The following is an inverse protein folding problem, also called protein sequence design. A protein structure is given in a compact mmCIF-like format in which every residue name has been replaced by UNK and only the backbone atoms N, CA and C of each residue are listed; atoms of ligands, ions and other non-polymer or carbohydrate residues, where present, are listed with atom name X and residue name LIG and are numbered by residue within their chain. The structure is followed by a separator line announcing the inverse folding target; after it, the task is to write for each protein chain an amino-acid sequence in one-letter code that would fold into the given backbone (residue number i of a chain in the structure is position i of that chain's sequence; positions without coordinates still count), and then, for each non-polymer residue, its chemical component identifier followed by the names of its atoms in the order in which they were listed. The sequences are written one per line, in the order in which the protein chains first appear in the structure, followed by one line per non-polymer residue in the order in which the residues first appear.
data_IF_479897366161
#
_entry.id   IF_479897366161
#
_cell.length_a   1.000
_cell.length_b   1.000
_cell.length_c   1.000
_cell.angle_alpha   90.00
_cell.angle_beta   90.00
_cell.angle_gamma   90.00
#
_symmetry.space_group_name_H-M   'P 1'
#
loop_
_entity.id
_entity.type
_entity.pdbx_description
1 polymer ?
#
# COMPACT_ATOMS: atom_id res chain seq x y z
N UNK A 1 -34.66 -20.49 36.82
CA UNK A 1 -35.29 -18.96 36.09
C UNK A 1 -33.99 -18.17 36.06
N UNK A 2 -33.89 -18.42 34.83
CA UNK A 2 -32.34 -17.42 34.41
C UNK A 2 -32.87 -16.24 34.81
N UNK A 3 -31.73 -15.62 35.68
CA UNK A 3 -31.73 -13.81 35.96
C UNK A 3 -30.74 -13.31 34.92
N UNK A 4 -31.41 -12.87 33.90
CA UNK A 4 -30.72 -12.43 32.41
C UNK A 4 -30.29 -11.04 33.41
N UNK A 5 -28.27 -10.79 32.80
CA UNK A 5 -28.06 -9.79 33.57
C UNK A 5 -28.08 -8.59 32.21
N UNK A 6 -28.67 -7.79 32.34
CA UNK A 6 -28.38 -6.38 31.45
C UNK A 6 -27.35 -6.13 30.70
N UNK A 7 -27.01 -6.27 29.53
CA UNK A 7 -25.91 -5.97 28.64
C UNK A 7 -26.00 -4.23 28.24
N UNK A 8 -25.25 -3.63 29.94
CA UNK A 8 -25.33 -2.36 29.12
C UNK A 8 -24.47 -1.33 28.51
N UNK A 9 -24.87 -1.48 26.76
CA UNK A 9 -24.67 -0.68 25.81
C UNK A 9 -24.20 0.95 25.71
N UNK A 10 -22.75 0.90 26.09
CA UNK A 10 -21.99 2.51 26.56
C UNK A 10 -22.60 3.04 25.39
N UNK A 11 -23.21 4.60 25.57
CA UNK A 11 -23.01 5.24 24.92
C UNK A 11 -21.85 6.05 24.56
N UNK A 12 -21.48 6.02 23.50
CA UNK A 12 -19.71 6.76 23.19
C UNK A 12 -19.76 7.98 23.43
N UNK A 13 -20.94 8.87 23.49
CA UNK A 13 -21.23 10.42 23.77
C UNK A 13 -20.97 10.90 25.26
N UNK A 14 -20.90 10.24 26.48
CA UNK A 14 -20.50 10.74 27.31
C UNK A 14 -19.53 11.19 28.25
N UNK A 15 -18.37 10.89 27.04
CA UNK A 15 -16.58 11.16 27.79
C UNK A 15 -16.37 12.55 27.45
N UNK A 16 -17.20 13.34 26.31
CA UNK A 16 -16.90 15.21 26.28
C UNK A 16 -17.65 15.62 27.06
N UNK A 17 -16.75 15.76 28.34
CA UNK A 17 -16.77 16.90 29.06
C UNK A 17 -16.40 16.92 30.89
N UNK A 18 -14.95 16.47 31.00
CA UNK A 18 -14.39 17.25 32.54
C UNK A 18 -12.85 16.72 32.67
N UNK A 19 -12.51 18.23 33.29
CA UNK A 19 -11.14 19.01 32.58
C UNK A 19 -9.77 17.77 33.12
N UNK A 20 -7.74 18.11 32.48
CA UNK A 20 -7.35 17.97 32.60
C UNK A 20 -6.89 16.55 32.16
N UNK A 21 -6.84 16.53 30.97
CA UNK A 21 -5.54 15.61 30.26
C UNK A 21 -5.14 15.53 28.90
N UNK A 22 -4.39 16.66 28.71
CA UNK A 22 -3.35 16.74 26.71
C UNK A 22 -4.83 16.04 25.80
N UNK A 23 -5.66 16.78 25.09
CA UNK A 23 -6.20 16.27 24.29
C UNK A 23 -5.28 16.55 23.20
N UNK A 24 -4.05 14.97 23.02
CA UNK A 24 -3.45 15.55 21.64
C UNK A 24 -4.33 14.72 20.42
N UNK A 25 -4.94 16.02 19.75
CA UNK A 25 -5.45 15.91 18.94
C UNK A 25 -4.36 15.13 17.35
N UNK A 26 -4.70 14.29 17.47
CA UNK A 26 -3.29 13.62 16.57
C UNK A 26 -4.27 13.32 14.83
N UNK A 27 -3.64 14.29 13.95
CA UNK A 27 -4.40 14.78 12.63
C UNK A 27 -3.29 13.46 11.71
N UNK A 28 -3.77 12.69 10.86
CA UNK A 28 -3.26 11.62 10.05
C UNK A 28 -1.52 12.30 9.64
N UNK A 29 -0.97 13.85 9.59
CA UNK A 29 -0.03 14.24 9.70
C UNK A 29 1.22 14.12 10.89
N UNK A 30 0.37 14.36 12.14
CA UNK A 30 1.21 13.59 13.50
C UNK A 30 1.80 12.18 13.07
N UNK A 31 0.57 11.73 13.25
CA UNK A 31 0.86 10.29 12.82
C UNK A 31 2.22 9.88 12.39
N UNK A 32 2.66 10.33 11.09
CA UNK A 32 3.43 10.02 10.51
C UNK A 32 4.75 10.38 10.84
N UNK A 33 4.62 11.96 11.36
CA UNK A 33 6.20 12.61 11.95
C UNK A 33 6.26 11.60 13.15
N UNK A 34 5.70 11.01 14.04
CA UNK A 34 5.73 10.41 15.37
C UNK A 34 6.30 9.21 15.22
N UNK A 35 5.83 8.06 13.96
CA UNK A 35 6.25 6.71 13.71
C UNK A 35 7.45 7.02 12.93
N UNK A 36 7.58 7.46 12.25
CA UNK A 36 9.20 7.59 10.92
C UNK A 36 8.36 6.52 10.15
N UNK A 37 7.87 5.99 9.99
CA UNK A 37 7.16 5.13 9.15
C UNK A 37 6.75 5.52 7.85
N UNK A 38 7.00 5.43 6.65
CA UNK A 38 6.49 5.64 5.21
C UNK A 38 5.36 5.08 5.19
N UNK A 39 3.98 5.58 4.69
CA UNK A 39 2.69 5.61 4.84
C UNK A 39 2.59 4.23 4.19
N UNK A 40 1.46 3.27 4.59
CA UNK A 40 1.24 1.74 3.91
C UNK A 40 0.91 2.07 2.59
N UNK A 41 0.79 3.19 1.98
CA UNK A 41 0.40 2.90 0.27
C UNK A 41 1.30 3.11 -0.47
N UNK A 42 2.86 3.77 0.42
CA UNK A 42 4.23 3.86 -0.35
C UNK A 42 4.88 2.30 -0.35
N UNK A 43 4.57 1.65 0.95
CA UNK A 43 5.36 0.56 1.52
C UNK A 43 4.59 -0.59 -0.06
N UNK A 44 3.06 -0.48 -0.54
CA UNK A 44 2.84 -1.34 -1.06
C UNK A 44 3.34 -0.87 -2.60
N UNK A 45 3.69 -0.16 -3.00
CA UNK A 45 4.05 1.16 -4.05
C UNK A 45 5.26 0.25 -4.00
N UNK A 46 5.86 0.24 -3.08
CA UNK A 46 7.45 -0.15 -3.17
C UNK A 46 7.28 -1.94 -3.52
N UNK A 47 6.72 -2.47 -2.45
CA UNK A 47 6.37 -3.66 -2.92
C UNK A 47 5.96 -4.43 -4.36
N UNK A 48 4.84 -3.74 -4.87
CA UNK A 48 4.79 -3.86 -6.29
C UNK A 48 6.09 -3.56 -7.16
N UNK A 49 6.63 -2.70 -7.35
CA UNK A 49 7.75 -2.09 -8.00
C UNK A 49 9.03 -3.27 -7.90
N UNK A 50 9.03 -3.58 -7.14
CA UNK A 50 10.18 -4.79 -6.74
C UNK A 50 10.10 -5.73 -6.89
N UNK A 51 8.82 -6.44 -7.33
CA UNK A 51 7.75 -7.33 -7.47
C UNK A 51 8.20 -7.59 -9.53
N UNK A 52 7.75 -6.26 -9.74
CA UNK A 52 8.41 -5.71 -11.22
C UNK A 52 9.52 -6.08 -12.15
N UNK A 53 10.46 -5.41 -10.88
CA UNK A 53 11.94 -5.21 -11.39
C UNK A 53 12.12 -6.91 -11.31
N UNK A 54 11.83 -7.81 -10.39
CA UNK A 54 12.40 -9.00 -10.31
C UNK A 54 11.59 -9.82 -11.39
N UNK A 55 10.66 -9.48 -12.38
CA UNK A 55 9.89 -10.07 -13.65
C UNK A 55 10.91 -9.91 -14.60
N UNK A 56 11.29 -8.26 -14.28
CA UNK A 56 11.92 -7.76 -15.52
C UNK A 56 13.58 -8.45 -15.87
N UNK A 57 14.01 -8.42 -14.89
CA UNK A 57 15.50 -9.28 -14.32
C UNK A 57 15.50 -10.56 -15.08
N UNK A 58 14.30 -11.34 -14.63
CA UNK A 58 14.11 -13.00 -15.82
C UNK A 58 14.19 -12.80 -17.05
N UNK A 59 14.67 -14.46 -17.52
CA UNK A 59 14.86 -14.68 -19.09
C UNK A 59 13.36 -14.15 -19.11
N UNK A 60 13.43 -14.11 -20.60
CA UNK A 60 12.16 -13.66 -21.54
C UNK A 60 11.24 -14.97 -21.78
N UNK A 61 11.85 -16.17 -21.59
CA UNK A 61 11.09 -17.40 -21.66
C UNK A 61 10.71 -17.87 -20.51
N UNK A 62 10.50 -17.14 -18.95
CA UNK A 62 10.15 -17.64 -17.84
C UNK A 62 9.34 -17.44 -17.81
N UNK A 63 8.46 -18.27 -17.12
CA UNK A 63 7.39 -18.13 -17.23
C UNK A 63 6.33 -17.38 -16.44
N UNK A 64 6.85 -16.80 -15.43
CA UNK A 64 6.69 -14.89 -14.88
C UNK A 64 6.15 -14.23 -15.58
N UNK A 65 7.48 -13.86 -16.82
CA UNK A 65 7.79 -12.77 -17.86
C UNK A 65 6.94 -13.33 -18.85
N UNK A 66 6.47 -14.21 -19.51
CA UNK A 66 5.91 -14.94 -20.51
C UNK A 66 4.26 -14.00 -20.16
N UNK A 67 4.10 -14.72 -19.03
CA UNK A 67 2.74 -13.78 -18.14
C UNK A 67 2.53 -12.35 -18.54
N UNK A 68 2.88 -11.62 -18.34
CA UNK A 68 2.94 -10.58 -18.47
C UNK A 68 2.43 -10.11 -19.97
N UNK A 69 2.81 -10.68 -20.98
CA UNK A 69 2.41 -10.92 -21.90
C UNK A 69 1.25 -11.19 -23.11
N UNK A 70 0.64 -12.09 -21.85
CA UNK A 70 -0.94 -12.29 -21.95
C UNK A 70 -2.04 -11.03 -22.00
N UNK A 71 -3.00 -11.09 -22.79
CA UNK A 71 -3.99 -10.14 -22.88
C UNK A 71 -5.19 -9.80 -21.34
N UNK A 72 -5.63 -9.19 -21.31
CA UNK A 72 -5.93 -9.42 -19.98
C UNK A 72 -7.59 -9.60 -20.71
N UNK A 73 -8.62 -9.76 -19.66
CA UNK A 73 -9.80 -10.35 -20.50
C UNK A 73 -10.95 -9.12 -20.12
N UNK A 74 -11.49 -8.63 -20.98
CA UNK A 74 -12.87 -7.95 -20.60
C UNK A 74 -13.05 -8.24 -18.85
N UNK A 75 -13.32 -7.10 -18.62
CA UNK A 75 -13.70 -7.59 -16.68
C UNK A 75 -15.12 -7.25 -17.32
N UNK A 76 -15.75 -7.78 -16.42
CA UNK A 76 -17.38 -7.51 -15.84
C UNK A 76 -17.31 -6.81 -14.89
N UNK A 77 -18.77 -5.73 -15.00
CA UNK A 77 -18.95 -4.73 -13.95
C UNK A 77 -19.40 -4.43 -12.75
N UNK A 78 -18.89 -5.96 -12.20
CA UNK A 78 -18.71 -6.04 -10.62
C UNK A 78 -17.22 -5.69 -9.85
N UNK A 79 -16.06 -6.36 -11.04
CA UNK A 79 -15.10 -6.39 -10.91
C UNK A 79 -14.09 -4.58 -10.75
N UNK A 80 -13.12 -4.54 -9.87
CA UNK A 80 -12.36 -3.09 -9.88
C UNK A 80 -11.68 -3.15 -10.60
N UNK A 81 -11.66 -2.03 -11.20
CA UNK A 81 -11.17 -1.34 -12.51
C UNK A 81 -9.34 -2.37 -12.97
N UNK A 82 -9.06 -1.66 -11.21
CA UNK A 82 -7.16 -1.72 -11.76
C UNK A 82 -6.90 -3.39 -11.61
N UNK A 83 -6.19 -3.74 -12.37
CA UNK A 83 -5.32 -4.79 -12.02
C UNK A 83 -3.94 -5.00 -11.11
N UNK A 84 -3.02 -5.88 -11.00
CA UNK A 84 -1.95 -5.69 -10.56
C UNK A 84 -1.03 -4.62 -11.13
N UNK A 85 -1.11 -5.30 -13.16
CA UNK A 85 -0.61 -4.82 -13.81
C UNK A 85 -0.97 -3.33 -14.07
N UNK A 86 -1.75 -2.92 -14.31
CA UNK A 86 -2.42 -1.68 -14.34
C UNK A 86 -2.04 -0.68 -13.50
N UNK A 87 -1.84 -0.90 -11.92
CA UNK A 87 -1.37 -0.44 -10.93
C UNK A 87 0.12 0.05 -11.27
N UNK A 88 1.02 -1.32 -11.52
CA UNK A 88 2.30 -1.12 -11.59
C UNK A 88 2.82 0.14 -12.86
N UNK A 89 1.94 -0.20 -13.96
CA UNK A 89 2.12 0.85 -15.00
C UNK A 89 1.59 2.41 -14.43
N UNK A 90 0.88 2.44 -14.21
CA UNK A 90 0.25 3.80 -12.98
C UNK A 90 1.78 4.03 -12.47
N UNK A 91 2.14 3.50 -11.37
CA UNK A 91 3.46 3.88 -10.61
C UNK A 91 4.45 4.14 -11.65
N UNK A 92 4.82 3.49 -12.40
CA UNK A 92 5.70 3.67 -13.27
C UNK A 92 5.91 5.11 -13.71
N UNK A 93 4.40 5.51 -14.22
CA UNK A 93 4.13 6.56 -14.86
C UNK A 93 4.63 8.10 -13.51
N UNK A 94 4.10 7.76 -12.77
CA UNK A 94 3.40 8.17 -11.58
C UNK A 94 5.17 8.82 -11.09
N UNK A 95 5.92 7.48 -11.26
CA UNK A 95 7.44 8.25 -10.78
C UNK A 95 7.88 8.57 -11.74
N UNK A 96 7.33 8.48 -13.20
CA UNK A 96 8.46 8.91 -13.77
C UNK A 96 10.00 7.98 -14.20
N UNK A 97 9.50 6.75 -13.45
CA UNK A 97 10.85 5.61 -13.69
C UNK A 97 10.82 5.00 -14.98
N UNK A 98 12.15 4.74 -15.39
CA UNK A 98 12.19 4.29 -17.13
C UNK A 98 11.97 2.66 -16.35
N UNK A 99 11.54 2.18 -17.68
CA UNK A 99 11.46 0.65 -17.10
C UNK A 99 12.74 -0.34 -17.39
N UNK A 100 13.83 0.46 -18.18
CA UNK A 100 15.22 0.00 -18.06
C UNK A 100 15.85 -0.15 -17.58
N UNK A 101 15.54 0.73 -16.03
CA UNK A 101 16.49 1.23 -14.89
C UNK A 101 16.41 -0.37 -14.25
N UNK A 102 15.19 -1.27 -14.63
CA UNK A 102 15.10 -2.45 -13.64
C UNK A 102 15.97 -3.43 -14.00
N UNK A 103 17.15 -2.98 -14.87
CA UNK A 103 18.44 -4.26 -15.29
C UNK A 103 19.30 -3.88 -14.36
N UNK A 104 19.60 -2.86 -13.47
CA UNK A 104 20.48 -2.43 -12.75
C UNK A 104 19.90 -2.25 -11.21
N UNK A 105 20.07 -3.61 -10.68
CA UNK A 105 19.90 -3.43 -8.99
C UNK A 105 19.93 -2.31 -8.14
N UNK A 106 20.75 -1.63 -8.27
CA UNK A 106 21.40 -0.31 -7.41
C UNK A 106 20.56 0.74 -7.89
N UNK A 107 20.33 1.30 -9.42
CA UNK A 107 19.43 2.30 -9.92
C UNK A 107 17.92 1.90 -9.32
N UNK A 108 17.41 0.50 -9.42
CA UNK A 108 16.09 0.13 -8.77
C UNK A 108 15.72 0.27 -7.85
N UNK A 109 16.84 -0.15 -7.15
CA UNK A 109 16.41 0.08 -5.29
C UNK A 109 16.26 1.64 -5.41
N UNK A 110 17.12 2.71 -6.03
CA UNK A 110 17.25 4.18 -5.82
C UNK A 110 16.25 4.49 -5.78
N UNK A 111 15.17 4.53 -7.19
CA UNK A 111 14.04 4.71 -7.79
C UNK A 111 12.44 4.37 -6.59
N UNK A 112 13.32 2.79 -6.30
CA UNK A 112 11.94 2.54 -5.74
C UNK A 112 11.48 2.38 -4.26
N UNK A 113 12.63 2.44 -3.40
CA UNK A 113 12.81 2.61 -2.16
C UNK A 113 12.12 3.30 -1.65
N UNK A 114 11.14 2.79 -0.15
CA UNK A 114 10.67 3.86 0.20
C UNK A 114 11.13 3.66 1.57
N UNK A 115 12.11 4.19 2.64
CA UNK A 115 12.29 4.53 3.53
C UNK A 115 11.54 3.84 4.82
N UNK A 116 11.95 2.87 6.04
CA UNK A 116 11.51 2.64 7.12
C UNK A 116 12.41 3.47 7.71
N UNK A 117 11.70 3.95 8.88
CA UNK A 117 13.39 4.38 9.88
C UNK A 117 14.18 3.16 10.85
N UNK A 118 14.86 2.86 10.88
CA UNK A 118 15.63 2.56 11.50
C UNK A 118 15.34 2.50 13.39
#
# INVERSE_FOLDING_TARGET
MTSDSPVYFHDPGSWFNSQEGVEISYSALDWVEITMVAPIAEKMRESRLRWYGHIMRRDENHPVRRALSIPERPKGRSRPPATWWSNVQNEIRKQNIEPQTTRSRTLWRKCTRRPDPK
#
